data_IF_757338979440
#
_entry.id   IF_757338979440
#
_cell.length_a   1.000
_cell.length_b   1.000
_cell.length_c   1.000
_cell.angle_alpha   90.00
_cell.angle_beta   90.00
_cell.angle_gamma   90.00
#
_symmetry.space_group_name_H-M   'P 1'
#
loop_
_entity.id
_entity.type
_entity.pdbx_description
1 polymer ?
#
# COMPACT_ATOMS: atom_id res chain seq x y z
N UNK A 1 36.06 -14.67 31.57
CA UNK A 1 36.61 -14.28 30.53
C UNK A 1 36.04 -14.89 29.39
N UNK A 2 35.40 -14.11 28.41
CA UNK A 2 34.86 -14.30 27.21
C UNK A 2 35.36 -13.60 25.97
N UNK A 3 35.72 -14.47 25.14
CA UNK A 3 36.56 -14.11 24.51
C UNK A 3 35.29 -14.30 22.58
N UNK A 4 35.33 -14.12 21.36
CA UNK A 4 35.18 -14.82 20.21
C UNK A 4 34.05 -14.48 19.92
N UNK A 5 33.32 -13.40 19.41
CA UNK A 5 33.41 -13.27 17.43
C UNK A 5 32.26 -14.05 17.30
N UNK A 6 31.41 -12.86 16.73
CA UNK A 6 29.82 -13.43 15.28
C UNK A 6 29.76 -11.93 14.95
N UNK A 7 30.33 -11.71 13.66
CA UNK A 7 29.47 -10.53 12.68
C UNK A 7 28.44 -10.76 12.56
N UNK A 8 27.12 -10.14 12.63
CA UNK A 8 26.10 -10.57 12.16
C UNK A 8 26.47 -9.92 10.75
N UNK A 9 26.35 -10.62 9.48
CA UNK A 9 26.24 -10.05 8.27
C UNK A 9 24.91 -9.65 7.61
N UNK A 10 25.16 -8.43 7.32
CA UNK A 10 23.77 -8.09 7.04
C UNK A 10 23.77 -8.68 5.39
N UNK A 11 23.14 -9.25 4.60
CA UNK A 11 23.04 -9.35 3.25
C UNK A 11 22.27 -8.39 2.92
N UNK A 12 21.83 -6.89 2.36
CA UNK A 12 21.00 -6.49 1.38
C UNK A 12 20.90 -7.31 0.45
N UNK A 13 20.03 -7.93 -0.07
CA UNK A 13 19.81 -8.51 -1.54
C UNK A 13 18.68 -7.30 -2.26
N UNK A 14 18.93 -6.84 -3.34
CA UNK A 14 17.93 -5.84 -3.92
C UNK A 14 17.63 -7.12 -5.33
N UNK A 15 16.38 -7.48 -5.04
CA UNK A 15 16.11 -8.34 -6.37
C UNK A 15 15.05 -7.80 -7.16
N UNK A 16 15.49 -7.92 -8.60
CA UNK A 16 14.81 -7.21 -9.34
C UNK A 16 14.22 -8.10 -10.00
N UNK A 17 12.85 -8.30 -10.09
CA UNK A 17 11.83 -9.07 -10.29
C UNK A 17 10.79 -7.94 -11.03
N UNK A 18 10.74 -8.43 -12.78
CA UNK A 18 9.48 -7.50 -13.54
C UNK A 18 9.29 -6.21 -13.27
N UNK A 19 10.69 -5.91 -13.44
CA UNK A 19 11.16 -4.34 -12.99
C UNK A 19 10.61 -3.43 -11.98
N UNK A 20 10.21 -4.25 -10.65
CA UNK A 20 10.47 -3.37 -9.68
C UNK A 20 11.22 -4.25 -8.54
N UNK A 21 12.08 -3.00 -7.49
CA UNK A 21 13.06 -3.35 -6.65
C UNK A 21 12.23 -3.61 -5.14
N UNK A 22 12.61 -4.98 -4.80
CA UNK A 22 12.39 -5.84 -3.59
C UNK A 22 13.74 -5.78 -2.77
N UNK A 23 13.48 -5.23 -1.45
CA UNK A 23 14.69 -4.86 -0.44
C UNK A 23 14.30 -6.44 0.41
N UNK A 24 15.35 -7.61 0.89
CA UNK A 24 14.73 -8.15 1.35
C UNK A 24 15.82 -8.16 2.62
N UNK A 25 15.06 -8.41 3.86
CA UNK A 25 16.42 -8.72 5.24
C UNK A 25 16.08 -10.08 5.76
N UNK A 26 17.30 -11.16 5.54
CA UNK A 26 16.70 -12.12 6.00
C UNK A 26 16.99 -12.55 7.91
N UNK A 27 16.28 -12.73 8.70
CA UNK A 27 16.44 -13.40 9.63
C UNK A 27 16.38 -14.88 10.13
N UNK A 28 17.28 -15.91 9.61
CA UNK A 28 17.22 -17.51 9.68
C UNK A 28 15.65 -17.94 9.66
N UNK A 29 14.87 -17.91 8.60
CA UNK A 29 13.88 -18.75 8.27
C UNK A 29 12.56 -18.14 8.85
N UNK A 30 12.52 -17.02 9.19
CA UNK A 30 11.07 -16.01 9.21
C UNK A 30 11.19 -14.78 8.20
N UNK A 31 9.84 -14.53 7.20
CA UNK A 31 9.72 -13.56 6.67
C UNK A 31 8.87 -12.90 7.63
N UNK A 32 9.15 -11.45 8.41
CA UNK A 32 8.59 -10.72 9.02
C UNK A 32 7.84 -9.79 7.99
N UNK A 33 6.70 -9.42 7.97
CA UNK A 33 5.64 -9.06 7.22
C UNK A 33 5.15 -7.52 8.38
N UNK A 34 5.67 -6.23 8.29
CA UNK A 34 5.39 -5.05 9.79
C UNK A 34 4.74 -4.43 8.79
N UNK A 35 3.55 -4.31 9.46
CA UNK A 35 3.02 -3.73 10.01
C UNK A 35 2.55 -1.87 9.90
N UNK A 36 1.70 -0.85 9.41
CA UNK A 36 1.45 0.07 8.99
C UNK A 36 1.53 0.93 10.67
N UNK A 37 2.25 0.74 11.16
CA UNK A 37 2.70 2.82 12.09
C UNK A 37 3.06 3.42 11.14
N UNK A 38 2.84 4.99 11.39
CA UNK A 38 3.47 5.97 10.29
C UNK A 38 5.00 6.52 10.24
N UNK A 39 5.55 5.20 10.13
CA UNK A 39 7.19 4.84 10.78
C UNK A 39 7.70 4.61 9.45
N UNK A 40 7.48 3.89 8.24
CA UNK A 40 8.23 3.61 7.14
C UNK A 40 8.93 4.58 6.51
N UNK A 41 10.52 4.31 5.96
CA UNK A 41 11.12 4.83 5.13
C UNK A 41 11.25 4.15 4.20
N UNK A 42 11.70 4.81 3.09
CA UNK A 42 11.58 4.32 2.09
C UNK A 42 13.06 4.97 1.43
N UNK A 43 13.99 3.93 0.85
CA UNK A 43 15.42 4.10 0.26
C UNK A 43 15.09 4.40 -1.32
N UNK A 44 15.29 5.50 -1.94
CA UNK A 44 14.97 5.88 -3.58
C UNK A 44 16.40 5.60 -4.06
N UNK A 45 16.76 4.14 -4.71
CA UNK A 45 18.06 4.41 -5.27
C UNK A 45 18.28 5.15 -6.21
N UNK A 46 19.71 5.38 -5.88
CA UNK A 46 20.43 6.61 -7.33
C UNK A 46 21.75 6.41 -7.39
N UNK A 47 22.44 6.54 -8.38
CA UNK A 47 23.77 6.11 -9.00
C UNK A 47 24.41 7.78 -9.12
N UNK A 48 25.50 8.26 -8.80
CA UNK A 48 26.10 9.34 -8.96
C UNK A 48 27.53 9.59 -10.12
N UNK A 49 28.37 9.74 -10.89
CA UNK A 49 29.45 9.51 -11.32
C UNK A 49 30.84 10.19 -10.55
N UNK A 50 31.66 9.44 -10.51
CA UNK A 50 32.54 10.23 -9.74
C UNK A 50 32.87 11.13 -10.04
N UNK A 51 33.85 12.33 -9.62
CA UNK A 51 34.29 13.84 -10.06
C UNK A 51 33.96 14.49 -9.00
N UNK A 52 34.31 15.43 -9.04
CA UNK A 52 34.30 17.20 -8.63
C UNK A 52 32.80 17.83 -8.40
N UNK A 53 32.36 18.24 -7.56
CA UNK A 53 31.29 19.56 -7.70
C UNK A 53 30.06 18.52 -7.90
N UNK A 54 29.60 17.58 -6.64
CA UNK A 54 28.42 16.77 -7.21
C UNK A 54 27.46 17.34 -7.11
N UNK A 55 26.29 17.60 -7.74
CA UNK A 55 25.24 18.49 -7.98
C UNK A 55 23.97 16.95 -8.15
N UNK A 56 23.26 16.76 -6.90
CA UNK A 56 22.35 15.89 -6.73
C UNK A 56 20.70 16.23 -6.76
N UNK A 57 19.48 16.40 -7.62
CA UNK A 57 18.23 16.49 -7.51
C UNK A 57 17.53 15.94 -7.40
N UNK A 58 16.84 15.77 -6.69
CA UNK A 58 15.60 14.75 -6.63
C UNK A 58 13.76 15.41 -6.81
N UNK A 59 13.33 14.86 -8.22
CA UNK A 59 11.99 15.52 -8.56
C UNK A 59 10.83 14.17 -7.99
N UNK A 60 9.67 14.86 -7.53
CA UNK A 60 8.72 13.69 -8.18
C UNK A 60 7.63 14.21 -9.33
N UNK A 61 8.02 13.42 -10.16
CA UNK A 61 8.20 14.03 -11.96
C UNK A 61 6.28 13.63 -12.31
N UNK A 62 5.85 12.62 -11.42
CA UNK A 62 4.15 12.21 -11.89
C UNK A 62 3.45 13.76 -11.35
N UNK A 63 3.84 14.49 -10.24
CA UNK A 63 3.22 15.83 -9.42
C UNK A 63 3.96 16.84 -10.23
N UNK A 64 4.19 17.22 -11.37
CA UNK A 64 4.49 17.96 -12.02
C UNK A 64 6.21 19.15 -11.58
N UNK A 65 7.65 17.72 -11.36
CA UNK A 65 8.44 18.15 -11.20
C UNK A 65 9.19 18.82 -9.73
N UNK A 66 8.39 18.35 -8.72
CA UNK A 66 8.10 18.93 -7.36
C UNK A 66 9.65 18.43 -7.12
N UNK A 67 10.17 19.52 -6.61
CA UNK A 67 11.92 19.81 -5.82
C UNK A 67 11.92 18.61 -4.88
N UNK A 68 12.03 17.51 -4.52
CA UNK A 68 12.09 16.50 -3.64
C UNK A 68 13.19 16.66 -2.74
N UNK A 69 14.18 17.24 -3.21
CA UNK A 69 15.55 17.17 -2.53
C UNK A 69 16.74 17.79 -3.22
N UNK A 70 17.84 18.66 -2.79
CA UNK A 70 18.75 19.24 -3.96
C UNK A 70 19.91 19.13 -2.78
N UNK A 71 20.99 19.09 -3.25
CA UNK A 71 22.22 18.78 -3.00
C UNK A 71 23.44 19.52 -4.00
N UNK A 72 24.49 20.38 -3.41
CA UNK A 72 25.27 21.00 -4.18
C UNK A 72 26.37 21.87 -3.09
N UNK A 73 27.02 22.10 -3.68
CA UNK A 73 28.70 22.80 -3.00
C UNK A 73 28.67 21.99 -1.36
N UNK A 74 28.77 20.52 -1.43
CA UNK A 74 28.72 19.61 -0.59
C UNK A 74 28.05 20.07 0.84
N UNK A 75 26.67 20.27 0.61
CA UNK A 75 25.59 20.79 0.98
C UNK A 75 24.24 20.47 1.19
N UNK A 76 22.72 20.13 1.68
CA UNK A 76 21.74 20.36 1.65
C UNK A 76 21.08 21.38 1.03
N UNK A 77 20.33 22.21 0.13
CA UNK A 77 20.41 22.93 -0.66
C UNK A 77 18.37 22.97 -0.30
N UNK A 78 18.09 23.01 1.01
CA UNK A 78 16.35 22.42 1.41
C UNK A 78 15.16 24.14 1.49
N UNK A 79 16.29 25.18 0.63
CA UNK A 79 15.77 26.15 0.68
C UNK A 79 14.22 26.51 -0.13
N UNK A 80 14.29 25.63 -1.24
CA UNK A 80 13.10 25.17 -2.44
C UNK A 80 12.78 24.00 -2.33
N UNK A 81 12.82 23.39 -1.89
CA UNK A 81 11.75 21.91 -1.11
C UNK A 81 10.43 22.27 -1.46
N UNK A 82 9.96 21.51 -1.88
CA UNK A 82 8.62 21.63 -1.79
C UNK A 82 8.28 21.03 0.05
N UNK A 83 7.17 21.42 -0.21
CA UNK A 83 6.48 21.78 1.81
C UNK A 83 6.20 20.22 1.89
N UNK A 84 5.92 19.67 0.52
CA UNK A 84 5.36 17.71 1.39
C UNK A 84 7.02 16.89 2.07
N UNK A 85 7.70 17.31 1.20
CA UNK A 85 9.27 16.46 1.97
C UNK A 85 10.22 16.97 2.80
N UNK A 86 9.48 18.36 3.12
CA UNK A 86 10.44 18.73 4.06
C UNK A 86 10.21 17.86 5.09
N UNK A 87 11.68 18.42 6.54
CA UNK A 87 11.90 16.96 7.15
C UNK A 87 11.73 15.63 6.87
N UNK A 88 11.53 15.25 5.74
CA UNK A 88 11.24 13.95 5.87
C UNK A 88 12.56 13.07 4.75
N UNK A 89 13.12 14.18 3.98
CA UNK A 89 14.02 13.41 3.16
C UNK A 89 15.34 13.47 3.65
N UNK A 90 16.25 13.08 3.40
CA UNK A 90 18.05 13.16 3.15
C UNK A 90 18.58 12.02 2.22
N UNK A 91 19.89 12.70 2.09
CA UNK A 91 21.02 11.66 1.28
C UNK A 91 21.94 10.61 2.30
N UNK A 92 22.37 10.13 1.91
CA UNK A 92 23.63 9.46 2.50
C UNK A 92 24.84 9.99 2.20
N UNK A 93 25.17 10.76 2.97
CA UNK A 93 26.22 11.90 2.90
C UNK A 93 27.67 11.23 3.01
N UNK A 94 27.93 10.34 3.60
CA UNK A 94 29.21 9.42 3.52
C UNK A 94 29.39 8.50 2.80
N UNK A 95 28.46 8.28 1.77
CA UNK A 95 27.91 7.21 0.48
C UNK A 95 28.49 7.81 -0.87
N UNK A 96 27.96 9.22 -1.18
CA UNK A 96 28.42 10.38 -2.12
C UNK A 96 29.78 10.16 -2.92
N UNK A 97 31.20 10.37 -2.29
CA UNK A 97 31.66 9.82 -2.74
C UNK A 97 32.01 8.53 -3.25
N UNK A 98 31.39 7.42 -3.07
CA UNK A 98 31.73 6.33 -3.45
C UNK A 98 30.38 6.06 -4.95
N UNK A 99 29.97 6.48 -5.01
CA UNK A 99 29.18 6.85 -6.42
C UNK A 99 27.26 6.64 -5.41
N UNK A 100 27.26 6.70 -4.97
CA UNK A 100 25.84 6.17 -4.40
C UNK A 100 24.96 7.67 -4.00
N UNK A 101 24.28 8.18 -4.56
CA UNK A 101 22.63 9.32 -4.57
C UNK A 101 21.77 9.23 -4.22
N UNK A 102 21.49 8.16 -3.39
CA UNK A 102 20.37 7.20 -3.14
C UNK A 102 19.57 7.98 -1.89
N UNK A 103 18.02 8.31 -2.45
CA UNK A 103 17.25 9.10 -1.31
C UNK A 103 16.74 8.55 0.08
N UNK A 104 16.88 8.71 1.12
CA UNK A 104 15.92 8.52 2.07
C UNK A 104 14.71 9.09 2.55
N UNK A 105 13.50 8.52 2.56
CA UNK A 105 12.10 8.92 2.41
C UNK A 105 10.98 8.52 3.57
N UNK A 106 11.51 9.52 4.63
CA UNK A 106 10.70 8.78 6.24
C UNK A 106 9.34 9.34 6.15
N UNK A 107 8.62 8.14 6.71
CA UNK A 107 6.86 8.78 6.68
C UNK A 107 6.50 8.56 5.79
N UNK A 108 6.27 7.38 4.83
CA UNK A 108 5.91 7.63 3.35
C UNK A 108 4.43 7.23 3.60
N UNK A 109 4.18 8.13 2.81
CA UNK A 109 2.41 8.06 2.55
C UNK A 109 1.80 8.14 1.18
N UNK A 110 0.71 7.76 1.04
CA UNK A 110 -0.26 8.09 -0.34
C UNK A 110 0.47 8.94 -1.26
N UNK A 111 0.52 9.85 -0.93
CA UNK A 111 0.62 11.28 -1.76
C UNK A 111 1.89 10.88 -2.15
N UNK A 112 3.52 9.97 -1.56
CA UNK A 112 4.34 10.03 -2.12
C UNK A 112 4.43 9.05 -3.20
N UNK A 113 3.44 8.14 -3.31
CA UNK A 113 3.11 7.49 -4.70
C UNK A 113 3.21 7.87 -5.76
N UNK A 114 4.57 7.51 -7.11
CA UNK A 114 4.56 8.13 -8.49
C UNK A 114 5.94 7.90 -8.68
N UNK A 115 6.17 8.77 -9.68
CA UNK A 115 7.41 8.24 -10.31
C UNK A 115 8.66 10.03 -9.91
N UNK A 116 9.69 9.44 -9.79
CA UNK A 116 10.73 9.86 -9.14
C UNK A 116 11.49 9.97 -10.09
N UNK A 117 12.70 11.39 -10.60
CA UNK A 117 13.35 11.47 -11.38
C UNK A 117 14.79 11.70 -10.00
N UNK A 118 15.76 10.88 -10.40
CA UNK A 118 17.04 11.47 -9.97
C UNK A 118 18.44 12.37 -10.88
N UNK A 119 18.42 13.43 -10.74
CA UNK A 119 19.64 14.01 -11.65
C UNK A 119 20.96 14.06 -10.79
N UNK A 120 21.85 13.79 -11.32
CA UNK A 120 23.26 13.78 -10.89
C UNK A 120 24.12 14.51 -11.85
N UNK A 121 24.89 15.59 -11.49
CA UNK A 121 25.75 16.17 -12.45
C UNK A 121 27.09 16.53 -11.05
N UNK A 122 28.33 16.08 -11.99
CA UNK A 122 29.89 16.04 -11.79
C UNK A 122 30.74 16.84 -12.75
N UNK A 123 31.46 17.08 -12.67
CA UNK A 123 32.77 18.03 -13.64
C UNK A 123 32.89 16.29 -14.63
N UNK A 124 32.61 15.52 -14.22
CA UNK A 124 32.77 14.56 -15.80
C UNK A 124 31.70 14.13 -16.43
N UNK A 125 30.46 15.06 -16.07
CA UNK A 125 29.00 14.83 -16.77
C UNK A 125 28.05 14.75 -16.02
N UNK A 126 26.80 14.46 -16.59
CA UNK A 126 25.28 14.12 -15.66
C UNK A 126 24.76 12.74 -16.31
N UNK A 127 24.17 12.49 -15.48
CA UNK A 127 23.09 11.38 -15.36
C UNK A 127 21.87 11.76 -14.94
N UNK A 128 20.46 10.86 -15.57
CA UNK A 128 19.01 10.97 -14.76
C UNK A 128 19.16 9.60 -14.96
N UNK A 129 17.80 9.32 -13.21
CA UNK A 129 17.53 7.75 -13.68
C UNK A 129 16.28 7.90 -12.70
N UNK A 130 15.26 7.00 -13.19
CA UNK A 130 13.59 7.26 -12.56
C UNK A 130 13.57 5.81 -11.88
N UNK A 131 12.82 6.59 -11.08
CA UNK A 131 12.15 5.56 -9.94
C UNK A 131 10.96 5.79 -9.52
N UNK A 132 10.07 4.04 -9.26
CA UNK A 132 8.66 4.49 -9.47
C UNK A 132 8.91 4.09 -7.53
N UNK A 133 8.35 4.67 -7.29
CA UNK A 133 7.95 4.70 -5.84
C UNK A 133 5.70 4.13 -5.71
N UNK A 134 5.78 2.79 -5.29
CA UNK A 134 4.14 2.48 -5.12
C UNK A 134 4.07 2.45 -3.73
N UNK A 135 3.06 2.67 -3.16
CA UNK A 135 2.30 2.71 -1.83
C UNK A 135 1.65 1.79 -1.60
N UNK A 136 1.72 0.84 -1.04
CA UNK A 136 0.79 -0.58 -0.45
C UNK A 136 0.47 -0.26 0.63
N UNK A 137 -0.92 -0.32 1.07
CA UNK A 137 -1.18 -0.35 2.24
C UNK A 137 -2.01 -2.21 2.92
N UNK A 138 -0.66 -2.61 2.75
CA UNK A 138 -1.08 -4.06 3.43
C UNK A 138 -2.00 -4.50 4.76
N UNK A 139 -2.24 -3.05 5.19
CA UNK A 139 -3.08 -2.88 6.57
C UNK A 139 -3.88 -1.56 6.90
N UNK A 140 -4.26 -1.13 5.56
CA UNK A 140 -5.72 -0.62 5.87
C UNK A 140 -6.95 -1.65 5.45
N UNK A 141 -7.21 -3.21 5.60
CA UNK A 141 -8.11 -3.73 5.86
C UNK A 141 -8.61 -3.47 6.75
N UNK A 142 -10.05 -2.75 6.38
CA UNK A 142 -11.29 -2.62 7.49
C UNK A 142 -11.80 -3.33 7.96
N UNK A 143 -12.35 -3.78 8.66
CA UNK A 143 -13.70 -4.35 8.90
C UNK A 143 -14.62 -4.42 7.88
N UNK A 144 -14.87 -5.54 7.49
CA UNK A 144 -15.63 -5.92 6.03
C UNK A 144 -16.98 -5.80 6.99
N UNK A 145 -18.36 -4.96 7.36
CA UNK A 145 -19.38 -4.59 7.95
C UNK A 145 -20.26 -5.64 7.34
N UNK A 146 -21.25 -6.47 7.42
CA UNK A 146 -22.46 -7.03 6.61
C UNK A 146 -23.67 -7.02 7.65
N UNK A 147 -24.61 -5.89 7.17
CA UNK A 147 -26.25 -5.75 7.86
C UNK A 147 -27.06 -6.09 6.94
N UNK A 148 -27.99 -6.29 7.16
CA UNK A 148 -29.70 -6.73 6.96
C UNK A 148 -30.64 -5.64 7.24
N UNK A 149 -31.24 -5.01 6.36
CA UNK A 149 -32.29 -4.15 6.42
C UNK A 149 -33.64 -4.67 5.60
N UNK A 150 -34.65 -5.30 6.10
CA UNK A 150 -35.55 -6.14 5.71
C UNK A 150 -35.33 -6.98 4.74
N UNK A 151 -35.31 -6.63 3.23
CA UNK A 151 -34.66 -7.97 2.63
C UNK A 151 -33.43 -7.45 1.85
N UNK A 152 -33.26 -6.09 2.02
CA UNK A 152 -31.55 -5.82 1.83
C UNK A 152 -30.52 -6.11 2.13
N UNK A 153 -29.96 -6.78 2.11
CA UNK A 153 -28.36 -7.20 2.47
C UNK A 153 -27.26 -6.03 1.93
N UNK A 154 -26.60 -5.51 2.68
CA UNK A 154 -25.47 -4.63 2.68
C UNK A 154 -24.16 -5.00 3.28
N UNK A 155 -23.22 -4.95 2.36
CA UNK A 155 -21.65 -4.98 2.87
C UNK A 155 -20.78 -3.90 2.66
N UNK A 156 -20.68 -3.60 3.77
CA UNK A 156 -19.58 -2.10 3.79
C UNK A 156 -17.77 -2.66 4.31
N UNK A 157 -16.97 -1.84 3.94
CA UNK A 157 -15.86 -1.60 4.45
C UNK A 157 -15.33 0.03 4.10
N UNK A 158 -14.37 0.65 4.58
CA UNK A 158 -13.30 1.99 4.71
C UNK A 158 -12.54 2.19 4.89
N UNK A 159 -11.77 3.00 4.07
CA UNK A 159 -10.37 3.70 4.52
C UNK A 159 -9.18 2.72 3.48
N UNK A 160 -9.81 1.75 2.43
CA UNK A 160 -9.34 0.94 1.24
C UNK A 160 -8.31 1.13 0.71
N UNK A 161 -7.02 1.10 0.09
CA UNK A 161 -6.29 1.34 -0.81
C UNK A 161 -4.68 0.15 -1.07
N UNK A 162 -5.04 0.16 -2.79
CA UNK A 162 -5.57 1.16 -3.62
C UNK A 162 -7.26 0.39 -3.98
N UNK A 163 -7.63 1.30 -5.05
CA UNK A 163 -9.23 1.04 -5.14
C UNK A 163 -9.66 -0.40 -5.16
N UNK A 164 -10.56 -0.92 -4.51
CA UNK A 164 -11.04 -2.20 -4.29
C UNK A 164 -12.63 -2.48 -4.99
N UNK A 165 -12.12 -3.87 -5.78
CA UNK A 165 -13.79 -4.29 -5.82
C UNK A 165 -14.14 -5.14 -4.77
N UNK A 166 -15.26 -5.45 -4.94
CA UNK A 166 -16.25 -6.10 -4.38
C UNK A 166 -17.20 -6.84 -5.12
N UNK A 167 -17.44 -8.21 -4.93
CA UNK A 167 -17.97 -9.30 -6.06
C UNK A 167 -18.72 -9.71 -4.65
N UNK A 168 -19.59 -10.89 -4.88
CA UNK A 168 -20.87 -11.46 -3.82
C UNK A 168 -20.47 -12.93 -4.70
N UNK A 169 -20.74 -13.86 -3.93
CA UNK A 169 -21.04 -15.39 -3.77
C UNK A 169 -21.93 -16.08 -3.10
N UNK A 170 -22.73 -17.17 -3.03
CA UNK A 170 -23.91 -17.73 -2.29
C UNK A 170 -22.80 -19.30 -1.98
N UNK A 171 -23.20 -19.71 -1.14
CA UNK A 171 -23.27 -21.17 -1.13
C UNK A 171 -24.45 -21.44 -0.11
N UNK A 172 -25.29 -22.30 -0.85
CA UNK A 172 -25.37 -22.97 -2.32
C UNK A 172 -24.93 -22.61 -3.15
N UNK A 173 -24.47 -21.82 -4.41
CA UNK A 173 -24.37 -21.02 -5.16
C UNK A 173 -26.35 -21.10 -6.32
N UNK A 174 -26.19 -19.49 -6.15
CA UNK A 174 -27.58 -19.47 -6.50
C UNK A 174 -28.02 -19.40 -8.05
N UNK A 175 -28.70 -20.08 -8.51
CA UNK A 175 -29.10 -20.12 -9.82
C UNK A 175 -29.46 -18.48 -10.57
N UNK A 176 -29.78 -18.13 -9.66
CA UNK A 176 -30.74 -16.38 -9.89
C UNK A 176 -29.48 -15.47 -10.01
N UNK A 177 -29.23 -14.73 -11.30
CA UNK A 177 -27.72 -13.75 -10.89
C UNK A 177 -28.41 -12.56 -9.51
N UNK A 178 -27.50 -12.27 -8.63
CA UNK A 178 -27.86 -11.32 -7.33
C UNK A 178 -27.77 -9.91 -8.13
N UNK A 179 -29.22 -9.15 -7.85
CA UNK A 179 -29.17 -8.26 -8.49
C UNK A 179 -28.73 -6.82 -7.12
N UNK A 180 -27.23 -6.62 -7.44
CA UNK A 180 -26.28 -6.02 -6.63
C UNK A 180 -25.95 -4.56 -6.91
N UNK A 181 -25.70 -3.58 -6.35
CA UNK A 181 -25.47 -2.45 -6.44
C UNK A 181 -24.45 -1.90 -5.52
N UNK A 182 -23.11 -2.06 -6.20
CA UNK A 182 -21.82 -1.16 -5.42
C UNK A 182 -21.59 0.14 -5.54
N UNK A 183 -21.43 1.05 -4.71
CA UNK A 183 -20.83 2.39 -4.65
C UNK A 183 -19.45 2.86 -3.96
N UNK A 184 -18.55 3.24 -4.71
CA UNK A 184 -17.64 3.51 -4.44
C UNK A 184 -17.13 5.29 -4.09
N UNK A 185 -16.56 5.18 -3.03
CA UNK A 185 -16.05 6.85 -2.64
C UNK A 185 -14.77 6.92 -2.19
N UNK A 186 -14.38 8.00 -3.00
CA UNK A 186 -12.83 8.42 -2.26
C UNK A 186 -13.05 9.49 -1.44
N UNK A 187 -12.08 9.33 -0.71
CA UNK A 187 -12.21 10.72 0.71
C UNK A 187 -10.91 11.43 0.05
N UNK A 188 -10.58 12.52 0.98
CA UNK A 188 -9.73 13.45 0.86
C UNK A 188 -8.37 12.83 0.88
N UNK A 189 -8.25 11.99 2.17
CA UNK A 189 -7.08 11.27 2.22
C UNK A 189 -6.69 10.23 1.14
N UNK A 190 -7.19 10.45 -0.17
CA UNK A 190 -7.14 9.22 -1.05
C UNK A 190 -7.55 7.73 -0.94
N UNK A 191 -8.27 7.48 0.33
CA UNK A 191 -8.68 6.09 0.27
C UNK A 191 -9.97 6.01 -0.10
N UNK A 192 -10.47 4.43 -0.35
CA UNK A 192 -11.71 3.79 -0.67
C UNK A 192 -12.79 3.49 0.30
N UNK A 193 -13.78 4.12 0.20
CA UNK A 193 -15.46 3.18 0.76
C UNK A 193 -15.73 2.64 -0.32
N UNK A 194 -15.84 1.46 0.28
CA UNK A 194 -16.72 0.79 -0.74
C UNK A 194 -18.28 -0.25 -0.01
N UNK A 195 -19.07 0.09 -0.38
CA UNK A 195 -20.33 -0.58 -0.34
C UNK A 195 -21.58 -1.20 -1.24
N UNK A 196 -21.92 -2.46 -0.99
CA UNK A 196 -22.51 -2.88 -2.12
C UNK A 196 -23.54 -3.58 -1.47
N UNK A 197 -24.86 -3.34 -1.54
CA UNK A 197 -26.33 -3.93 -1.63
C UNK A 197 -26.85 -4.60 -2.40
N UNK A 198 -27.00 -5.66 -1.95
CA UNK A 198 -28.06 -6.52 -2.53
C UNK A 198 -29.29 -6.56 -2.20
N UNK A 199 -30.38 -6.96 -3.36
CA UNK A 199 -32.04 -7.44 -2.64
C UNK A 199 -31.81 -8.73 -2.89
N UNK A 200 -32.02 -9.76 -2.14
CA UNK A 200 -31.52 -11.06 -2.22
C UNK A 200 -33.09 -11.87 -3.38
N UNK A 201 -32.53 -12.76 -3.48
CA UNK A 201 -33.90 -13.98 -4.07
C UNK A 201 -34.28 -14.66 -2.95
N UNK A 202 -35.23 -14.55 -2.96
CA UNK A 202 -36.33 -15.53 -1.29
C UNK A 202 -35.76 -16.84 -2.14
N UNK A 203 -35.14 -17.24 -0.63
CA UNK A 203 -34.60 -18.71 -1.18
C UNK A 203 -34.08 -19.02 0.59
N UNK A 204 -34.35 -20.57 1.34
CA UNK A 204 -34.32 -20.67 2.00
C UNK A 204 -32.70 -21.06 2.22
N UNK A 205 -32.30 -20.44 3.38
CA UNK A 205 -30.76 -21.05 3.49
C UNK A 205 -29.54 -20.66 2.62
N UNK A 206 -29.42 -19.68 2.24
CA UNK A 206 -28.60 -19.11 1.76
C UNK A 206 -27.29 -18.25 2.38
N UNK A 207 -25.94 -18.99 2.43
CA UNK A 207 -24.64 -18.13 3.45
C UNK A 207 -24.32 -17.29 1.65
N UNK A 208 -24.39 -15.98 2.56
CA UNK A 208 -24.06 -14.57 1.30
C UNK A 208 -22.48 -14.74 1.93
N UNK A 209 -21.75 -14.64 0.96
CA UNK A 209 -20.48 -14.17 1.20
C UNK A 209 -20.18 -12.81 0.28
N UNK A 210 -19.41 -11.93 1.27
CA UNK A 210 -19.13 -10.78 0.28
C UNK A 210 -17.29 -11.00 0.70
N UNK A 211 -16.67 -10.35 -1.09
CA UNK A 211 -15.79 -10.39 -0.96
C UNK A 211 -15.03 -9.00 -1.78
N UNK A 212 -13.87 -8.15 -0.33
CA UNK A 212 -13.49 -7.40 -1.53
C UNK A 212 -11.58 -7.95 -1.72
N UNK A 213 -11.73 -7.02 -3.00
CA UNK A 213 -10.25 -7.61 -3.41
C UNK A 213 -9.55 -6.21 -4.15
N UNK A 214 -8.48 -6.33 -3.63
CA UNK A 214 -7.22 -5.39 -4.14
C UNK A 214 -6.42 -6.22 -5.24
N UNK A 215 -5.25 -5.49 -5.91
CA UNK A 215 -4.59 -6.10 -6.44
C UNK A 215 -4.04 -6.82 -6.32
N UNK A 216 -3.62 -7.33 -5.05
CA UNK A 216 -2.76 -7.88 -3.63
C UNK A 216 -3.43 -8.60 -3.04
N UNK A 217 -4.47 -8.17 -2.41
CA UNK A 217 -5.23 -8.60 -1.37
C UNK A 217 -6.24 -8.94 -1.41
N UNK A 218 -7.15 -10.03 -0.73
CA UNK A 218 -8.63 -10.32 -0.68
C UNK A 218 -9.12 -10.85 1.08
N UNK A 219 -10.10 -10.58 1.30
CA UNK A 219 -10.69 -10.33 2.47
C UNK A 219 -12.42 -10.54 2.20
N UNK A 220 -12.93 -11.93 2.93
CA UNK A 220 -14.35 -12.45 2.65
C UNK A 220 -14.94 -12.55 4.33
N UNK A 221 -16.25 -12.15 4.03
CA UNK A 221 -17.19 -11.99 5.20
C UNK A 221 -18.00 -12.68 4.72
N UNK A 222 -19.02 -13.64 5.90
CA UNK A 222 -20.12 -14.35 5.76
C UNK A 222 -21.19 -13.55 6.10
N UNK A 223 -22.50 -14.21 5.76
CA UNK A 223 -23.77 -13.80 6.77
C UNK A 223 -24.92 -15.08 6.03
N UNK A 224 -25.74 -15.16 6.88
CA UNK A 224 -26.48 -16.19 6.83
C UNK A 224 -27.59 -15.40 7.57
N UNK A 225 -28.77 -15.49 6.34
CA UNK A 225 -29.94 -14.64 6.76
C UNK A 225 -30.85 -15.82 7.70
N UNK A 226 -31.50 -15.03 8.86
CA UNK A 226 -31.96 -16.07 9.69
C UNK A 226 -33.32 -16.58 9.12
N UNK A 227 -33.83 -17.34 9.14
CA UNK A 227 -34.70 -18.57 8.61
C UNK A 227 -36.00 -17.71 9.21
N UNK A 228 -37.17 -17.85 8.22
CA UNK A 228 -38.39 -16.94 8.53
C UNK A 228 -39.12 -18.52 9.43
N UNK A 229 -39.46 -18.15 10.72
CA UNK A 229 -39.56 -19.00 11.79
C UNK A 229 -41.56 -18.48 11.03
N UNK A 230 -41.82 -20.06 10.36
CA UNK A 230 -43.28 -20.38 9.79
C UNK A 230 -43.61 -20.89 11.84
N UNK A 231 -44.83 -20.17 11.80
CA UNK A 231 -45.60 -20.24 13.03
C UNK A 231 -45.57 -21.39 13.76
N UNK A 232 -45.13 -21.67 15.09
CA UNK A 232 -45.68 -23.03 16.15
C UNK A 232 -47.09 -22.52 15.83
N UNK A 233 -47.65 -23.93 14.79
CA UNK A 233 -48.93 -24.03 15.24
C UNK A 233 -49.27 -24.91 16.76
N UNK A 234 -49.50 -24.31 17.82
CA UNK A 234 -49.94 -24.55 19.03
C UNK A 234 -51.06 -25.82 18.63
N UNK A 235 -50.45 -27.00 18.74
CA UNK A 235 -51.15 -28.34 18.74
C UNK A 235 -51.43 -28.44 20.19
N UNK A 236 -52.88 -27.76 20.55
CA UNK A 236 -53.61 -28.27 21.55
C UNK A 236 -54.16 -29.88 21.28
N UNK A 237 -53.02 -30.35 21.67
CA UNK A 237 -54.00 -31.79 22.38
C UNK A 237 -54.79 -31.91 23.40
N UNK A 238 -55.84 -31.93 23.46
CA UNK A 238 -57.40 -32.44 24.25
C UNK A 238 -57.21 -32.02 25.81
#
# INVERSE_FOLDING_TARGET
ELDYGKLIFWTFIAAKHNNRCFLFCYFRFIVFFLLFNKLQSCLLPCQIQLGSDPLIHWYQVSAGDLLVHSYYHNKDQLGKQNQNFKNRTSLILDQISTGNASLLLKEVNIQDEGRYKCYTSTSTGYKESFINLQTEADFLFSDIRIHQDGNRITCSSEGIYPQPELTWSTEPPSNTTLNETTRIQKTEDQLYNISSSLTGPDGPDLIYSCSIRTRRNQKTETFIKPGEKTGEQLLMFV
#
